data_IF_532549935314
#
_entry.id   IF_532549935314
#
_cell.length_a   1.000
_cell.length_b   1.000
_cell.length_c   1.000
_cell.angle_alpha   90.00
_cell.angle_beta   90.00
_cell.angle_gamma   90.00
#
_symmetry.space_group_name_H-M   'P 1'
#
loop_
_entity.id
_entity.type
_entity.pdbx_description
1 polymer ?
#
# COMPACT_ATOMS: atom_id res chain seq x y z
N UNK A 1 13.90 16.81 -1.16
CA UNK A 1 13.42 15.95 -2.55
C UNK A 1 12.48 14.84 -2.63
N UNK A 2 12.20 14.31 -3.65
CA UNK A 2 11.59 13.00 -3.69
C UNK A 2 12.49 12.71 -4.52
N UNK A 3 12.22 11.14 -4.12
CA UNK A 3 13.45 10.52 -4.56
C UNK A 3 12.42 9.00 -5.62
N UNK A 4 12.48 9.07 -6.67
CA UNK A 4 12.10 8.01 -7.76
C UNK A 4 12.74 6.67 -7.35
N UNK A 5 13.69 6.47 -6.77
CA UNK A 5 14.26 5.00 -6.40
C UNK A 5 13.63 4.80 -5.26
N UNK A 6 13.41 6.03 -4.24
CA UNK A 6 12.27 5.17 -2.65
C UNK A 6 11.10 5.21 -3.14
N UNK A 7 10.47 5.74 -4.06
CA UNK A 7 8.93 5.37 -4.49
C UNK A 7 8.98 3.91 -4.67
N UNK A 8 10.11 3.63 -5.97
CA UNK A 8 10.42 2.12 -6.33
C UNK A 8 10.51 1.16 -5.42
N UNK A 9 11.01 1.70 -4.42
CA UNK A 9 11.49 0.74 -3.29
C UNK A 9 10.45 0.52 -2.36
N UNK A 10 9.46 1.42 -2.14
CA UNK A 10 8.31 1.63 -1.48
C UNK A 10 6.85 0.41 -2.30
N UNK A 11 7.07 0.48 -3.14
CA UNK A 11 6.23 -0.09 -4.91
C UNK A 11 6.92 -1.66 -4.43
N UNK A 12 8.00 -2.34 -4.71
CA UNK A 12 8.83 -3.02 -4.88
C UNK A 12 8.49 -3.90 -3.60
N UNK A 13 8.50 -3.73 -2.20
CA UNK A 13 8.39 -3.75 -0.72
C UNK A 13 7.27 -4.26 -0.79
N UNK A 14 6.06 -3.10 -1.02
CA UNK A 14 4.64 -3.55 -0.96
C UNK A 14 4.12 -4.98 -1.86
N UNK A 15 4.95 -4.82 -2.83
CA UNK A 15 4.89 -5.74 -3.89
C UNK A 15 4.95 -7.39 -3.22
N UNK A 16 6.02 -7.31 -2.95
CA UNK A 16 6.67 -8.80 -2.34
C UNK A 16 5.23 -9.11 -1.14
N UNK A 17 5.63 -7.87 0.00
CA UNK A 17 4.48 -8.54 1.23
C UNK A 17 3.64 -9.11 0.55
N UNK A 18 2.92 -8.16 -0.58
CA UNK A 18 1.29 -8.54 -0.81
C UNK A 18 1.78 -10.35 -1.38
N UNK A 19 2.56 -10.94 -2.48
CA UNK A 19 2.62 -11.70 -2.99
C UNK A 19 3.28 -13.03 -1.43
N UNK A 20 3.59 -12.84 -0.75
CA UNK A 20 4.11 -13.65 0.59
C UNK A 20 3.09 -13.53 1.01
N UNK A 21 2.30 -12.99 1.45
CA UNK A 21 0.86 -12.79 1.86
C UNK A 21 -0.12 -13.23 1.59
N UNK A 22 -0.44 -13.19 0.29
CA UNK A 22 -1.20 -14.20 -0.69
C UNK A 22 -0.94 -15.66 -0.46
N UNK A 23 0.36 -15.83 -0.66
CA UNK A 23 0.93 -17.22 -0.38
C UNK A 23 0.58 -17.67 0.57
N UNK A 24 0.58 -16.82 1.71
CA UNK A 24 0.72 -17.87 3.25
C UNK A 24 -1.04 -18.08 3.36
N UNK A 25 -2.06 -17.25 2.70
CA UNK A 25 -3.47 -17.49 2.69
C UNK A 25 -3.83 -18.04 1.68
N UNK A 26 -3.40 -18.55 0.93
CA UNK A 26 -3.47 -20.25 -0.08
C UNK A 26 -2.92 -21.35 0.83
N UNK A 27 -2.14 -21.26 1.53
CA UNK A 27 -1.55 -22.29 2.04
C UNK A 27 -2.21 -22.53 3.67
N UNK A 28 -2.96 -21.60 3.82
CA UNK A 28 -3.83 -21.30 5.32
C UNK A 28 -5.01 -22.30 4.79
N UNK A 29 -5.52 -22.38 3.59
CA UNK A 29 -7.06 -22.65 3.00
C UNK A 29 -7.64 -21.42 3.80
N UNK A 30 -7.34 -20.26 4.02
CA UNK A 30 -8.64 -19.52 4.35
C UNK A 30 -10.11 -19.71 3.42
N UNK A 31 -10.77 -20.16 3.69
CA UNK A 31 -12.45 -20.20 2.77
C UNK A 31 -13.11 -19.15 2.63
N UNK A 32 -12.96 -18.53 3.24
CA UNK A 32 -13.75 -16.85 3.33
C UNK A 32 -12.79 -16.00 2.33
N UNK A 33 -13.33 -15.48 1.06
CA UNK A 33 -12.72 -14.73 0.46
C UNK A 33 -12.93 -12.97 0.58
N UNK A 34 -13.85 -12.74 1.18
CA UNK A 34 -13.69 -11.63 1.99
C UNK A 34 -12.70 -11.25 2.86
N UNK A 35 -12.21 -12.31 3.82
CA UNK A 35 -11.30 -12.31 4.82
C UNK A 35 -10.01 -12.01 4.32
N UNK A 36 -9.67 -12.62 2.56
CA UNK A 36 -8.20 -13.06 2.15
C UNK A 36 -8.29 -11.69 1.28
N UNK A 37 -9.33 -11.05 1.01
CA UNK A 37 -8.92 -9.85 0.04
C UNK A 37 -8.80 -8.65 0.87
N UNK A 38 -9.78 -8.82 2.12
CA UNK A 38 -9.61 -7.47 3.33
C UNK A 38 -7.68 -7.84 4.17
N UNK A 39 -7.36 -8.77 4.59
CA UNK A 39 -6.30 -8.75 4.67
C UNK A 39 -4.75 -8.50 3.67
N UNK A 40 -5.41 -8.54 2.20
CA UNK A 40 -4.40 -8.18 1.61
C UNK A 40 -4.02 -6.48 1.13
N UNK A 41 -5.52 -6.53 1.04
CA UNK A 41 -5.51 -4.94 0.46
C UNK A 41 -5.14 -4.27 1.97
N UNK A 42 -5.27 -4.86 3.13
CA UNK A 42 -4.36 -3.87 4.22
C UNK A 42 -3.29 -4.09 4.49
N UNK A 43 -2.96 -5.08 4.26
CA UNK A 43 -1.24 -5.27 4.17
C UNK A 43 -0.50 -4.44 3.20
N UNK A 44 -1.25 -4.34 2.28
CA UNK A 44 -0.44 -3.91 0.64
C UNK A 44 -0.89 -2.18 1.14
N UNK A 45 -1.47 -1.47 1.35
CA UNK A 45 -1.32 -0.10 2.26
C UNK A 45 -1.04 -0.03 2.91
N UNK A 46 -0.87 -0.60 4.12
CA UNK A 46 -0.03 -0.67 5.31
C UNK A 46 1.53 -0.52 5.00
N UNK A 47 1.94 -1.83 4.54
CA UNK A 47 3.30 -1.21 4.09
C UNK A 47 3.53 -0.30 3.35
N UNK A 48 2.90 0.20 2.33
CA UNK A 48 3.44 0.90 1.17
C UNK A 48 3.14 2.16 2.62
N UNK A 49 1.89 2.70 3.46
CA UNK A 49 1.98 3.82 4.20
C UNK A 49 3.37 3.79 4.96
N UNK A 50 3.99 2.92 5.84
CA UNK A 50 5.06 2.48 6.44
C UNK A 50 5.97 2.60 5.61
N UNK A 51 6.30 2.41 4.52
CA UNK A 51 7.75 2.63 3.80
C UNK A 51 7.64 3.27 2.92
N UNK A 52 6.84 4.34 2.83
CA UNK A 52 6.98 5.38 1.82
C UNK A 52 7.89 6.86 2.92
N UNK A 53 7.54 6.79 4.22
CA UNK A 53 8.66 7.39 4.85
C UNK A 53 9.86 7.62 5.40
N UNK A 54 9.76 5.88 4.52
CA UNK A 54 11.84 5.54 5.65
C UNK A 54 12.42 6.27 4.03
N UNK A 55 11.79 5.44 2.98
CA UNK A 55 12.41 5.67 1.43
C UNK A 55 12.59 7.12 1.02
N UNK A 56 11.61 7.75 1.15
CA UNK A 56 10.94 9.41 1.06
C UNK A 56 10.84 10.56 2.32
N UNK A 57 11.82 10.29 3.54
CA UNK A 57 11.58 10.98 4.70
C UNK A 57 11.54 12.54 4.43
N UNK A 58 11.70 13.22 3.15
CA UNK A 58 11.41 14.85 2.73
C UNK A 58 10.40 15.34 2.60
N UNK A 59 9.62 14.13 1.78
CA UNK A 59 8.32 13.59 1.30
C UNK A 59 7.17 12.82 1.43
N UNK A 60 6.92 12.50 2.41
CA UNK A 60 6.41 11.36 3.26
C UNK A 60 5.17 10.91 2.64
N UNK A 61 4.24 12.11 2.62
CA UNK A 61 3.03 11.66 2.68
C UNK A 61 2.46 11.91 0.37
N UNK A 62 3.38 12.68 -0.22
CA UNK A 62 3.56 12.63 -1.64
C UNK A 62 3.95 11.09 -2.21
N UNK A 63 4.72 11.06 -1.66
CA UNK A 63 5.64 9.72 -1.97
C UNK A 63 4.37 8.51 -1.36
N UNK A 64 3.78 8.71 -0.79
CA UNK A 64 2.76 7.30 0.09
C UNK A 64 1.41 8.01 -1.06
N UNK A 65 0.99 8.87 -1.08
CA UNK A 65 -0.05 9.00 -1.77
C UNK A 65 -0.11 8.28 -3.46
N UNK A 66 1.53 8.65 -4.16
CA UNK A 66 1.54 8.23 -5.48
C UNK A 66 1.91 6.88 -5.39
N UNK A 67 2.53 6.03 -4.76
CA UNK A 67 2.80 5.16 -4.18
C UNK A 67 1.34 3.79 -4.49
N UNK A 68 0.47 4.44 -3.28
CA UNK A 68 -0.63 4.04 -3.45
C UNK A 68 -1.94 4.12 -4.59
N UNK A 69 -1.52 5.07 -5.36
CA UNK A 69 -1.89 4.96 -6.41
C UNK A 69 -1.43 4.08 -7.69
N UNK A 70 -0.10 4.01 -7.67
CA UNK A 70 0.28 3.42 -8.85
C UNK A 70 -0.20 1.63 -8.19
N UNK A 71 -0.17 1.21 -7.00
CA UNK A 71 -0.07 0.06 -6.54
C UNK A 71 -2.15 -0.27 -6.84
N UNK A 72 -2.78 0.77 -6.27
CA UNK A 72 -3.84 0.48 -6.75
C UNK A 72 -4.51 0.42 -8.59
N UNK A 73 -3.74 1.02 -9.23
CA UNK A 73 -3.47 1.14 -10.83
C UNK A 73 -3.44 -0.80 -11.11
N UNK A 74 -2.26 -1.31 -10.56
CA UNK A 74 -1.72 -2.28 -10.63
C UNK A 74 -2.19 -3.55 -10.68
N UNK A 75 -2.95 -3.48 -9.35
CA UNK A 75 -4.22 -3.76 -9.02
C UNK A 75 -5.34 -4.23 -10.28
N UNK A 76 -5.84 -2.80 -10.59
CA UNK A 76 -6.45 -3.00 -11.46
C UNK A 76 -6.45 -3.75 -12.37
N UNK A 77 -5.15 -3.69 -13.09
CA UNK A 77 -4.65 -4.16 -14.37
C UNK A 77 -4.44 -5.75 -13.98
N UNK A 78 -3.84 -6.50 -13.08
CA UNK A 78 -4.15 -7.68 -12.66
C UNK A 78 -5.46 -8.29 -12.11
N UNK A 79 -6.19 -7.52 -12.12
CA UNK A 79 -7.68 -7.96 -12.15
C UNK A 79 -8.17 -8.34 -13.07
N UNK A 80 -7.46 -7.61 -13.85
CA UNK A 80 -8.05 -7.69 -15.82
C UNK A 80 -7.30 -8.46 -16.41
N UNK A 81 -6.38 -8.50 -16.52
CA UNK A 81 -5.00 -9.80 -17.13
C UNK A 81 -5.14 -11.52 -16.36
N UNK A 82 -5.52 -11.01 -14.70
CA UNK A 82 -5.09 -12.77 -13.93
C UNK A 82 -6.66 -13.34 -14.16
N UNK A 83 -7.43 -12.36 -13.23
CA UNK A 83 -8.97 -12.79 -13.25
C UNK A 83 -9.73 -12.76 -14.19
N UNK A 84 -9.65 -12.13 -14.78
CA UNK A 84 -10.30 -11.77 -15.84
C UNK A 84 -11.72 -10.81 -15.26
N UNK A 85 -11.96 -9.67 -14.39
CA UNK A 85 -12.58 -9.19 -13.98
C UNK A 85 -12.08 -7.98 -14.28
N UNK A 86 -13.62 -7.06 -15.19
CA UNK A 86 -13.84 -5.82 -15.44
C UNK A 86 -13.97 -4.68 -14.84
N UNK A 87 -13.01 -4.47 -13.88
CA UNK A 87 -13.01 -3.60 -12.73
C UNK A 87 -13.14 -2.22 -13.67
N UNK A 88 -12.38 -1.75 -14.58
CA UNK A 88 -12.60 -0.31 -15.21
C UNK A 88 -13.96 0.08 -15.69
N UNK A 89 -15.09 -1.01 -15.72
CA UNK A 89 -16.07 -0.35 -16.51
C UNK A 89 -17.20 0.17 -15.32
N UNK A 90 -16.57 -0.05 -14.03
CA UNK A 90 -17.26 0.24 -12.58
C UNK A 90 -16.70 1.86 -12.08
N UNK A 91 -16.92 2.87 -12.75
CA UNK A 91 -16.18 4.24 -12.20
C UNK A 91 -16.45 4.58 -10.76
N UNK A 92 -17.41 4.25 -10.15
CA UNK A 92 -17.91 4.53 -8.35
C UNK A 92 -17.01 3.26 -8.59
N UNK A 93 -16.51 2.02 -8.12
CA UNK A 93 -15.94 0.97 -7.77
C UNK A 93 -14.48 1.43 -7.62
N UNK A 94 -13.98 1.81 -8.84
CA UNK A 94 -12.99 2.15 -9.08
C UNK A 94 -12.32 3.65 -7.95
N UNK A 95 -13.21 4.67 -8.11
CA UNK A 95 -13.02 5.70 -7.27
C UNK A 95 -13.03 5.67 -5.82
N UNK A 96 -14.19 4.69 -5.14
CA UNK A 96 -14.08 4.14 -4.02
C UNK A 96 -12.82 3.85 -3.89
N UNK A 97 -11.82 2.49 -4.68
CA UNK A 97 -10.84 1.98 -4.19
C UNK A 97 -9.54 2.57 -4.30
N UNK A 98 -9.48 3.93 -5.32
CA UNK A 98 -8.40 5.14 -4.59
C UNK A 98 -8.86 5.68 -3.77
N UNK A 99 -9.95 5.83 -3.33
CA UNK A 99 -9.88 6.94 -2.26
C UNK A 99 -9.39 6.22 -0.41
N UNK A 100 -10.12 4.63 -0.23
CA UNK A 100 -9.48 4.23 0.63
C UNK A 100 -8.44 3.53 0.12
N UNK A 101 -7.40 3.29 -0.28
CA UNK A 101 -6.37 2.64 -1.06
C UNK A 101 -5.28 4.14 0.03
N UNK A 102 -5.65 5.12 -1.04
CA UNK A 102 -4.97 6.45 -0.76
C UNK A 102 -4.79 6.86 0.84
N UNK A 103 -6.20 6.90 1.49
CA UNK A 103 -6.52 6.92 2.82
C UNK A 103 -5.73 5.88 3.55
N UNK A 104 -5.73 4.97 3.19
CA UNK A 104 -5.52 3.98 4.48
C UNK A 104 -3.77 3.91 4.51
N UNK A 105 -2.86 4.46 3.30
CA UNK A 105 -1.64 4.53 3.14
C UNK A 105 -1.47 5.72 4.15
N UNK A 106 -2.25 7.07 3.29
CA UNK A 106 -1.80 8.38 3.86
C UNK A 106 -2.21 8.26 5.86
N UNK A 107 -3.31 7.26 6.36
CA UNK A 107 -3.33 7.33 7.62
C UNK A 107 -2.07 6.70 8.23
N UNK A 108 -1.89 5.68 7.78
CA UNK A 108 -0.95 5.02 8.04
C UNK A 108 0.76 5.54 8.04
N UNK A 109 1.02 6.36 7.15
CA UNK A 109 2.04 7.37 6.82
C UNK A 109 2.30 8.32 8.01
N UNK A 110 0.84 9.23 8.18
CA UNK A 110 0.52 10.00 9.44
C UNK A 110 1.68 9.13 10.53
N UNK A 111 0.58 8.03 10.93
CA UNK A 111 0.89 7.53 12.26
C UNK A 111 3.20 7.48 12.22
N UNK A 112 3.05 6.67 11.03
CA UNK A 112 4.99 6.42 11.30
C UNK A 112 5.48 7.71 10.86
N UNK A 113 4.85 8.69 10.58
CA UNK A 113 6.08 9.76 10.76
C UNK A 113 6.16 10.23 12.01
N UNK A 114 4.95 10.25 12.70
CA UNK A 114 4.71 10.87 14.04
C UNK A 114 5.63 10.09 14.84
N UNK A 115 5.66 8.87 14.86
CA UNK A 115 6.80 8.01 15.66
C UNK A 115 7.69 7.65 15.41
N UNK A 116 8.42 8.52 14.08
CA UNK A 116 9.62 8.61 13.74
C UNK A 116 10.50 9.89 14.16
N UNK A 117 9.92 10.37 13.67
CA UNK A 117 9.74 12.37 14.86
C UNK A 117 10.01 12.10 16.84
N UNK A 118 9.01 11.58 17.23
CA UNK A 118 9.02 10.88 18.87
C UNK A 118 10.52 10.69 18.71
N UNK A 119 10.61 9.32 18.50
CA UNK A 119 12.37 8.77 18.13
C UNK A 119 13.22 9.19 17.94
N UNK A 120 13.50 10.74 16.72
CA UNK A 120 14.41 11.25 16.93
C UNK A 120 14.53 12.57 18.31
N UNK A 121 13.62 13.12 18.80
CA UNK A 121 13.73 13.70 19.87
C UNK A 121 14.40 12.92 20.86
N UNK A 122 13.68 11.64 21.40
CA UNK A 122 14.40 10.83 22.19
C UNK A 122 16.04 10.55 22.41
N UNK A 123 16.32 10.93 21.03
CA UNK A 123 18.22 10.21 20.59
C UNK A 123 19.08 11.39 20.52
N UNK A 124 18.87 12.45 21.29
CA UNK A 124 19.29 13.80 21.38
C UNK A 124 19.24 14.26 23.14
N UNK A 125 18.58 13.24 23.79
CA UNK A 125 18.25 13.32 25.50
C UNK A 125 19.25 12.69 25.52
#
# INVERSE_FOLDING_TARGET
MFSLKGLLSTLGIALICTVVVSFLIGLLNIKYEFLGVSIIFLISYVVTGITAPLWNPKTPYFSSYLSSLFLTILNFFAALYVLDVNVLFNPDGVNNSLVLSSMTSLITTFIVVQIMKRKQVNKYD
#
